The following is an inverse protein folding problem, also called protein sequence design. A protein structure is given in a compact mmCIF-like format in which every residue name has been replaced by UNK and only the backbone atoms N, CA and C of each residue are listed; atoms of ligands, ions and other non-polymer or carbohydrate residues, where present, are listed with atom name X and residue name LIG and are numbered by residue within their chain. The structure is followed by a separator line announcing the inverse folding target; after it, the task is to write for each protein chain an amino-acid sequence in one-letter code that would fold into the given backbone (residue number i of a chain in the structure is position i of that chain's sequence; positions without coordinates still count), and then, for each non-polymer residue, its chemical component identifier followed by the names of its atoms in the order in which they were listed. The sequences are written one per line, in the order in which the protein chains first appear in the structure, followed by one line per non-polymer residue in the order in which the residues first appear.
data_IF_108361764352
#
_entry.id   IF_108361764352
#
_cell.length_a   1.000
_cell.length_b   1.000
_cell.length_c   1.000
_cell.angle_alpha   90.00
_cell.angle_beta   90.00
_cell.angle_gamma   90.00
#
_symmetry.space_group_name_H-M   'P 1'
#
loop_
_entity.id
_entity.type
_entity.pdbx_description
1 polymer ?
#
# COMPACT_ATOMS: atom_id res chain seq x y z
N UNK A 1 11.09 -7.62 2.66
CA UNK A 1 11.31 -7.98 4.42
C UNK A 1 10.39 -6.69 4.71
N UNK A 2 9.63 -6.90 5.72
CA UNK A 2 9.25 -5.50 7.13
C UNK A 2 10.54 -4.77 6.77
N UNK A 3 10.69 -3.40 6.56
CA UNK A 3 11.79 -2.14 6.72
C UNK A 3 11.37 -0.37 6.64
N UNK A 4 11.84 0.05 7.56
CA UNK A 4 11.85 0.79 7.37
C UNK A 4 13.38 1.57 6.68
N UNK A 5 12.73 2.29 5.18
CA UNK A 5 13.48 2.88 4.53
C UNK A 5 14.55 4.79 5.15
N UNK A 6 13.67 5.39 6.07
CA UNK A 6 14.62 6.37 6.63
C UNK A 6 14.06 7.40 5.03
N UNK A 7 15.03 7.66 4.31
CA UNK A 7 14.97 8.67 3.43
C UNK A 7 14.68 7.56 1.80
N UNK A 8 14.37 8.52 0.92
CA UNK A 8 13.96 7.87 -0.62
C UNK A 8 13.15 8.44 -1.10
N UNK A 9 12.57 7.67 -2.21
CA UNK A 9 11.96 8.23 -3.41
C UNK A 9 10.46 7.92 -3.09
N UNK A 10 9.79 8.68 -3.27
CA UNK A 10 8.40 8.76 -3.30
C UNK A 10 7.21 7.81 -4.19
N UNK A 11 6.78 6.92 -3.33
CA UNK A 11 6.03 6.46 -4.56
C UNK A 11 4.67 7.06 -5.33
N UNK A 12 3.93 8.13 -4.20
CA UNK A 12 3.24 9.21 -4.41
C UNK A 12 3.50 10.61 -4.29
N UNK A 13 3.24 11.85 -5.26
CA UNK A 13 3.46 12.91 -4.40
C UNK A 13 2.91 13.63 -3.30
N UNK A 14 3.36 14.49 -2.63
CA UNK A 14 2.83 15.06 -1.25
C UNK A 14 1.38 15.86 -2.00
N UNK A 15 0.26 15.20 -0.86
CA UNK A 15 -1.01 15.37 -1.42
C UNK A 15 -1.66 14.19 -2.40
N UNK A 16 -1.53 13.02 -2.66
CA UNK A 16 -2.10 12.89 -3.08
C UNK A 16 -2.62 11.58 -2.35
N UNK A 17 -4.29 11.70 -2.92
CA UNK A 17 -5.33 11.39 -1.98
C UNK A 17 -6.13 10.53 -3.01
N UNK A 18 -6.85 9.17 -2.30
CA UNK A 18 -7.55 8.12 -3.31
C UNK A 18 -8.72 7.81 -2.35
N UNK A 19 -9.67 7.65 -2.48
CA UNK A 19 -10.91 6.50 -1.32
C UNK A 19 -10.53 5.06 -2.45
N UNK A 20 -9.84 4.34 -1.74
CA UNK A 20 -9.74 2.99 -1.85
C UNK A 20 -10.33 2.06 -1.00
N UNK A 21 -10.90 0.92 -1.15
CA UNK A 21 -11.38 -0.12 -0.44
C UNK A 21 -10.74 -1.37 -0.83
N UNK A 22 -10.03 -2.15 0.23
CA UNK A 22 -9.29 -3.29 0.38
C UNK A 22 -10.31 -3.87 0.14
N UNK A 23 -9.79 -5.23 -0.72
CA UNK A 23 -10.53 -5.81 -1.20
C UNK A 23 -9.68 -7.90 -1.15
N UNK A 24 -8.80 -7.27 -0.57
CA UNK A 24 -7.61 -9.02 -0.87
C UNK A 24 -6.32 -8.41 -0.29
N UNK A 25 -6.04 -9.64 0.91
CA UNK A 25 -4.43 -9.24 1.52
C UNK A 25 -4.35 -10.43 1.68
N UNK A 26 -2.89 -10.78 1.40
CA UNK A 26 -2.43 -12.27 2.03
C UNK A 26 -0.70 -11.86 2.45
N UNK A 27 -0.22 -12.39 3.54
CA UNK A 27 0.86 -12.20 3.95
C UNK A 27 1.92 -13.68 3.41
N UNK A 28 2.82 -12.70 3.30
CA UNK A 28 4.06 -14.35 2.64
C UNK A 28 4.54 -14.31 3.66
N UNK A 29 5.30 -15.78 3.61
CA UNK A 29 6.52 -16.27 4.58
C UNK A 29 7.25 -15.50 5.49
N UNK A 30 7.73 -14.47 4.60
CA UNK A 30 8.74 -13.51 4.54
C UNK A 30 8.19 -12.75 5.52
N UNK A 31 6.77 -12.11 5.61
CA UNK A 31 6.47 -10.64 6.25
C UNK A 31 6.26 -9.52 5.46
N UNK A 32 5.85 -10.21 3.96
CA UNK A 32 5.70 -9.15 3.23
C UNK A 32 3.91 -9.12 3.09
N UNK A 33 3.68 -8.06 3.18
CA UNK A 33 1.63 -8.04 3.11
C UNK A 33 1.99 -7.51 1.27
N UNK A 34 0.88 -8.45 0.87
CA UNK A 34 0.40 -8.11 -0.89
C UNK A 34 -1.17 -7.54 -0.58
N UNK A 35 -1.39 -6.44 -0.64
CA UNK A 35 -2.75 -6.01 -0.87
C UNK A 35 -3.42 -5.36 -1.69
N UNK A 36 -4.53 -5.98 -2.22
CA UNK A 36 -5.14 -5.50 -3.85
C UNK A 36 -6.22 -4.39 -2.97
N UNK A 37 -6.80 -3.33 -3.48
CA UNK A 37 -7.53 -2.23 -3.68
C UNK A 37 -8.02 -2.09 -4.69
N UNK A 38 -9.71 -1.69 -4.81
CA UNK A 38 -10.25 -0.88 -5.76
C UNK A 38 -10.70 -0.01 -5.04
N UNK A 39 -11.14 1.10 -6.82
CA UNK A 39 -11.49 2.85 -5.96
C UNK A 39 -12.99 2.33 -5.55
N UNK A 40 -13.17 2.84 -3.89
CA UNK A 40 -14.01 3.18 -3.11
C UNK A 40 -15.21 3.79 -4.10
N UNK A 41 -15.95 3.41 -4.82
CA UNK A 41 -16.99 4.47 -5.25
C UNK A 41 -17.10 5.44 -4.76
N UNK A 42 -17.72 6.67 -4.90
CA UNK A 42 -18.46 7.63 -4.24
C UNK A 42 -19.45 7.18 -4.09
#
# INVERSE_FOLDING_TARGET
APLVLGTGRRLFPGGAQASLRLVDSTTTSTGVLIATYESARA
#
